data_IF_968001900415
#
_entry.id   IF_968001900415
#
_cell.length_a   1.000
_cell.length_b   1.000
_cell.length_c   1.000
_cell.angle_alpha   90.00
_cell.angle_beta   90.00
_cell.angle_gamma   90.00
#
_symmetry.space_group_name_H-M   'P 1'
#
loop_
_entity.id
_entity.type
_entity.pdbx_description
1 polymer ?
#
# COMPACT_ATOMS: atom_id res chain seq x y z
N UNK A 1 -7.43 6.37 -13.59
CA UNK A 1 -5.71 6.40 -14.23
C UNK A 1 -5.31 5.11 -14.50
N UNK A 2 -4.58 5.03 -15.29
CA UNK A 2 -3.67 4.12 -15.83
C UNK A 2 -3.29 3.72 -14.11
N UNK A 3 -3.02 4.42 -13.53
CA UNK A 3 -2.56 3.61 -11.59
C UNK A 3 -3.72 3.30 -10.94
N UNK A 4 -4.73 3.52 -11.33
CA UNK A 4 -6.26 3.18 -10.94
C UNK A 4 -6.51 4.15 -9.49
N UNK A 5 -6.01 5.07 -9.78
CA UNK A 5 -6.50 6.11 -9.10
C UNK A 5 -7.67 7.05 -9.45
N UNK A 6 -8.34 7.27 -8.46
CA UNK A 6 -9.92 7.83 -8.68
C UNK A 6 -9.84 9.21 -9.43
N UNK A 7 -10.34 9.11 -10.35
CA UNK A 7 -10.27 10.96 -11.39
C UNK A 7 -12.25 11.00 -11.45
N UNK A 8 -12.75 10.72 -11.69
CA UNK A 8 -14.24 10.91 -12.10
C UNK A 8 -15.16 9.04 -12.01
N UNK A 9 -16.48 9.50 -11.43
CA UNK A 9 -17.34 9.08 -11.79
C UNK A 9 -18.58 9.98 -12.77
N UNK A 10 -19.66 8.76 -12.90
CA UNK A 10 -20.60 9.46 -13.83
C UNK A 10 -22.06 8.52 -13.29
N UNK A 11 -23.24 9.13 -13.16
CA UNK A 11 -23.84 9.07 -12.18
C UNK A 11 -25.87 9.69 -13.00
N UNK A 12 -26.34 9.28 -13.33
CA UNK A 12 -28.08 9.79 -13.47
C UNK A 12 -27.86 11.18 -15.11
N UNK A 13 -26.56 10.26 -15.50
CA UNK A 13 -26.34 11.04 -16.49
C UNK A 13 -25.14 11.97 -16.69
N UNK A 14 -24.65 12.54 -15.89
CA UNK A 14 -23.70 13.77 -14.65
C UNK A 14 -22.48 13.08 -14.80
N UNK A 15 -21.57 14.35 -15.01
CA UNK A 15 -20.22 13.33 -14.72
C UNK A 15 -20.00 14.63 -13.10
N UNK A 16 -19.31 13.74 -12.39
CA UNK A 16 -18.54 14.17 -11.30
C UNK A 16 -16.78 13.87 -11.39
N UNK A 17 -15.99 15.12 -10.60
CA UNK A 17 -14.83 14.78 -10.01
C UNK A 17 -14.01 14.81 -8.83
N UNK A 18 -13.46 13.58 -8.18
CA UNK A 18 -13.33 13.69 -7.19
C UNK A 18 -12.01 14.33 -7.03
N UNK A 19 -12.07 14.72 -5.57
CA UNK A 19 -10.98 15.71 -5.12
C UNK A 19 -10.33 14.40 -4.18
N UNK A 20 -8.73 14.77 -3.94
CA UNK A 20 -8.00 13.67 -3.01
C UNK A 20 -6.99 14.17 -2.33
N UNK A 21 -6.71 13.86 -1.49
CA UNK A 21 -5.50 14.19 -0.58
C UNK A 21 -4.36 13.65 -1.23
N UNK A 22 -3.55 13.83 -0.69
CA UNK A 22 -1.47 13.00 -1.11
C UNK A 22 -1.61 11.52 -1.43
N UNK A 23 -2.38 11.03 -0.23
CA UNK A 23 -2.75 9.14 0.09
C UNK A 23 -3.70 9.05 -0.29
N UNK A 24 -4.63 9.54 -1.31
CA UNK A 24 -5.32 9.47 -2.38
C UNK A 24 -7.16 9.26 -1.36
N UNK A 25 -7.40 9.71 -0.34
CA UNK A 25 -8.67 9.92 0.30
C UNK A 25 -9.04 10.52 -0.34
N UNK A 26 -10.53 10.68 -0.72
CA UNK A 26 -11.33 11.14 -1.06
C UNK A 26 -12.05 12.50 -0.22
N UNK A 27 -11.32 13.36 -0.61
CA UNK A 27 -11.63 14.62 0.55
C UNK A 27 -12.90 15.89 -0.27
N UNK A 28 -13.31 15.51 -1.39
CA UNK A 28 -14.11 16.11 -2.20
C UNK A 28 -15.00 15.23 -3.65
N UNK A 29 -16.00 16.22 -3.95
CA UNK A 29 -16.44 15.63 -5.35
C UNK A 29 -16.86 16.97 -5.64
N UNK A 30 -16.43 17.26 -7.20
CA UNK A 30 -17.05 18.44 -7.59
C UNK A 30 -17.64 17.89 -8.83
N UNK A 31 -18.98 18.76 -9.34
CA UNK A 31 -19.36 18.95 -10.51
C UNK A 31 -18.79 19.35 -11.49
N UNK A 32 -19.17 19.52 -13.18
CA UNK A 32 -19.00 19.94 -14.47
C UNK A 32 -18.84 21.30 -14.30
N UNK A 33 -19.38 22.03 -13.05
CA UNK A 33 -18.55 23.35 -13.15
C UNK A 33 -18.07 24.22 -12.39
N UNK A 34 -17.64 23.04 -11.51
CA UNK A 34 -16.41 23.37 -10.33
C UNK A 34 -16.97 23.32 -9.22
N UNK A 35 -18.00 23.51 -8.99
CA UNK A 35 -18.94 23.55 -7.70
C UNK A 35 -18.64 22.28 -6.93
N UNK A 36 -18.02 22.70 -5.64
CA UNK A 36 -17.50 21.30 -4.72
C UNK A 36 -19.02 20.79 -4.30
N UNK A 37 -19.83 19.88 -4.37
CA UNK A 37 -20.65 19.08 -3.89
C UNK A 37 -20.62 18.27 -2.96
N UNK A 38 -19.78 17.38 -2.65
CA UNK A 38 -19.36 16.67 -1.71
C UNK A 38 -18.12 17.25 -0.97
N UNK A 39 -18.17 16.77 0.41
CA UNK A 39 -16.93 17.38 1.56
C UNK A 39 -16.62 16.22 2.32
N UNK A 40 -15.68 15.62 2.18
CA UNK A 40 -15.06 14.80 3.64
C UNK A 40 -14.09 15.78 4.64
N UNK A 41 -13.96 14.86 5.72
CA UNK A 41 -12.77 15.35 6.48
C UNK A 41 -12.65 13.88 7.41
N UNK A 42 -11.13 13.46 7.08
CA UNK A 42 -10.63 11.89 8.29
C UNK A 42 -10.05 12.22 9.66
N UNK A 43 -9.77 11.29 10.67
CA UNK A 43 -9.35 11.33 11.59
C UNK A 43 -7.68 10.62 11.13
N UNK A 44 -6.75 10.83 11.29
CA UNK A 44 -5.83 9.51 10.87
C UNK A 44 -5.72 8.23 10.53
N UNK A 45 -6.74 7.31 11.75
CA UNK A 45 -7.02 6.21 11.06
C UNK A 45 -8.05 5.78 9.85
N UNK A 46 -8.60 7.09 9.30
CA UNK A 46 -9.76 7.13 8.17
C UNK A 46 -11.28 7.46 8.80
N UNK A 47 -11.65 7.43 10.27
CA UNK A 47 -12.71 8.01 10.51
C UNK A 47 -13.19 8.78 10.27
N UNK A 48 -14.31 9.38 9.79
CA UNK A 48 -14.78 10.57 9.09
C UNK A 48 -15.27 11.68 10.12
N UNK A 49 -14.65 12.28 10.03
CA UNK A 49 -15.13 13.56 11.08
C UNK A 49 -15.92 14.64 10.57
N UNK A 50 -16.17 15.03 9.20
CA UNK A 50 -17.23 15.42 8.53
C UNK A 50 -17.44 15.13 7.27
N UNK A 51 -19.12 15.02 7.05
CA UNK A 51 -19.38 14.67 5.98
C UNK A 51 -20.14 15.34 5.08
N UNK A 52 -20.36 15.97 4.00
CA UNK A 52 -21.16 16.86 3.61
C UNK A 52 -21.56 16.21 2.01
N UNK A 53 -22.66 15.24 2.07
CA UNK A 53 -22.74 14.02 0.83
C UNK A 53 -24.21 14.79 0.11
N UNK A 54 -23.67 15.62 -1.36
CA UNK A 54 -25.51 15.65 -2.16
C UNK A 54 -25.25 14.45 -3.03
N UNK A 55 -24.27 14.14 -3.51
CA UNK A 55 -24.18 12.87 -4.67
C UNK A 55 -23.77 11.74 -4.04
N UNK A 56 -24.69 10.06 -3.86
CA UNK A 56 -23.74 9.03 -2.96
C UNK A 56 -22.55 8.51 -4.52
N UNK A 57 -21.32 8.40 -3.40
CA UNK A 57 -19.96 7.78 -3.69
C UNK A 57 -19.88 6.82 -2.89
N UNK A 58 -18.88 5.88 -3.12
CA UNK A 58 -18.57 4.96 -2.03
C UNK A 58 -17.03 4.93 -2.08
N UNK A 59 -16.42 5.62 -2.41
CA UNK A 59 -15.12 5.71 -2.28
C UNK A 59 -14.50 6.74 -1.01
N UNK A 60 -13.36 6.31 -0.46
CA UNK A 60 -13.11 7.02 0.83
C UNK A 60 -11.67 7.25 1.36
N UNK A 61 -11.39 7.23 2.58
CA UNK A 61 -10.48 7.20 3.03
C UNK A 61 -9.58 6.31 1.81
N UNK A 62 -8.03 6.71 1.84
CA UNK A 62 -7.05 6.44 1.05
C UNK A 62 -7.56 5.54 -0.78
N UNK A 63 -8.23 6.26 -1.08
CA UNK A 63 -9.27 5.43 -2.16
C UNK A 63 -10.25 4.34 -2.19
N UNK A 64 -10.12 3.49 -1.14
CA UNK A 64 -11.16 2.81 -0.65
C UNK A 64 -12.67 2.53 -0.41
N UNK A 65 -12.73 1.39 -1.23
CA UNK A 65 -14.42 1.47 -0.69
C UNK A 65 -14.97 1.19 0.56
N UNK A 66 -15.95 2.30 0.94
CA UNK A 66 -16.58 1.89 1.78
C UNK A 66 -17.71 1.13 2.34
N UNK A 67 -17.59 0.16 2.89
CA UNK A 67 -18.98 -0.67 3.07
C UNK A 67 -19.81 -0.75 3.92
N UNK A 68 -21.16 -0.90 3.56
CA UNK A 68 -22.36 -0.34 4.69
C UNK A 68 -21.93 -1.07 5.85
N UNK A 69 -21.15 -2.08 6.31
CA UNK A 69 -21.00 -1.80 7.83
C UNK A 69 -20.05 -1.00 8.44
N UNK A 70 -19.47 -0.18 7.92
CA UNK A 70 -18.54 0.63 8.09
C UNK A 70 -17.06 0.41 8.32
N UNK A 71 -16.77 -0.80 7.79
CA UNK A 71 -15.48 -0.98 6.73
C UNK A 71 -15.17 -0.52 5.79
N UNK A 72 -13.33 -0.70 5.49
CA UNK A 72 -13.02 -0.10 4.10
C UNK A 72 -12.44 -1.11 3.60
N UNK A 73 -12.89 -2.08 2.28
CA UNK A 73 -12.29 -2.79 1.38
C UNK A 73 -11.30 -2.16 0.90
N UNK A 74 -9.93 -2.67 1.45
CA UNK A 74 -8.29 -2.67 0.97
C UNK A 74 -7.88 -4.05 0.49
N UNK A 75 -7.72 -4.36 -0.84
CA UNK A 75 -7.13 -5.24 -1.87
C UNK A 75 -7.72 -6.31 -0.92
N UNK A 76 -6.75 -7.57 -0.54
CA UNK A 76 -7.01 -8.86 0.10
C UNK A 76 -8.12 -8.47 1.67
N UNK A 77 -8.18 -7.70 2.13
CA UNK A 77 -8.35 -7.62 3.17
C UNK A 77 -9.67 -6.56 3.42
N UNK A 78 -10.43 -6.29 4.90
CA UNK A 78 -11.00 -5.17 5.30
C UNK A 78 -10.71 -4.61 6.39
N UNK A 79 -10.12 -3.62 6.46
CA UNK A 79 -9.92 -2.65 7.10
C UNK A 79 -11.15 -2.17 8.10
N UNK A 80 -10.81 -1.61 9.41
CA UNK A 80 -11.76 -1.49 10.35
C UNK A 80 -11.07 0.06 11.47
N UNK A 81 -11.71 0.93 10.68
CA UNK A 81 -10.76 2.51 10.73
C UNK A 81 -11.18 2.79 12.30
N UNK A 82 -12.13 2.44 13.38
CA UNK A 82 -12.46 2.58 14.41
C UNK A 82 -11.14 1.63 15.53
N UNK A 83 -11.30 0.58 15.13
CA UNK A 83 -10.01 -0.33 15.51
C UNK A 83 -8.66 0.10 15.04
N UNK A 84 -8.49 0.85 13.91
CA UNK A 84 -7.16 0.85 13.09
C UNK A 84 -5.81 -0.33 13.00
N UNK A 85 -7.15 -1.47 12.37
CA UNK A 85 -6.00 -2.94 12.28
C UNK A 85 -7.47 -3.22 10.90
N UNK A 86 -6.65 -4.35 10.50
CA UNK A 86 -7.47 -4.61 9.25
C UNK A 86 -7.95 -6.28 10.38
N UNK A 87 -9.30 -6.63 10.10
CA UNK A 87 -10.18 -7.67 10.22
C UNK A 87 -9.71 -8.74 10.51
N UNK A 88 -9.01 -9.53 8.87
CA UNK A 88 -8.64 -10.40 8.65
C UNK A 88 -7.29 -10.31 8.78
N UNK A 89 -6.40 -11.66 9.10
CA UNK A 89 -4.99 -11.64 8.93
C UNK A 89 -4.36 -11.77 7.79
N UNK A 90 -2.98 -11.72 7.68
CA UNK A 90 -1.74 -10.86 6.58
C UNK A 90 -2.21 -12.40 6.05
N UNK A 91 -2.69 -12.62 4.46
CA UNK A 91 -2.16 -13.43 3.86
C UNK A 91 -1.10 -14.09 3.60
N UNK A 92 -0.11 -13.27 3.83
CA UNK A 92 1.36 -13.61 3.12
C UNK A 92 2.20 -14.08 4.44
N UNK A 93 1.18 -13.49 6.15
CA UNK A 93 1.67 -14.41 7.16
C UNK A 93 3.04 -13.95 7.37
N UNK A 94 3.71 -12.71 6.75
CA UNK A 94 5.09 -12.28 6.71
C UNK A 94 5.03 -11.10 8.22
N UNK A 95 4.24 -11.05 8.56
CA UNK A 95 4.11 -9.77 9.73
C UNK A 95 3.93 -10.55 11.25
N UNK A 96 4.57 -9.65 11.81
CA UNK A 96 5.07 -10.00 13.30
C UNK A 96 3.30 -10.24 14.14
N UNK A 97 2.57 -8.95 13.74
CA UNK A 97 1.17 -8.68 14.22
C UNK A 97 0.49 -8.75 12.54
N UNK A 98 -0.28 -10.02 12.61
CA UNK A 98 -1.30 -10.24 11.48
C UNK A 98 -2.36 -9.32 11.34
N UNK A 99 -2.70 -8.67 11.90
CA UNK A 99 -3.63 -7.46 11.85
C UNK A 99 -3.41 -5.78 11.97
N UNK A 100 -1.87 -6.20 11.60
CA UNK A 100 -1.25 -4.32 12.12
C UNK A 100 -1.83 -3.74 10.56
N UNK A 101 -1.79 -2.32 10.33
CA UNK A 101 -2.28 -1.91 8.76
C UNK A 101 -1.23 -0.70 9.01
N UNK A 102 -0.43 -0.35 8.10
CA UNK A 102 0.31 1.10 7.68
C UNK A 102 1.27 0.71 8.79
N UNK A 103 2.23 -0.33 8.48
CA UNK A 103 3.13 0.27 9.91
C UNK A 103 2.67 0.43 10.90
N UNK A 104 1.89 0.80 11.72
CA UNK A 104 0.70 2.06 12.39
C UNK A 104 0.82 3.30 12.12
N UNK A 105 1.67 3.80 10.67
CA UNK A 105 1.67 4.65 10.41
C UNK A 105 0.74 4.99 9.86
N UNK A 106 -0.92 5.45 9.60
CA UNK A 106 -1.85 5.31 8.41
C UNK A 106 -1.63 7.18 8.03
N UNK A 107 -0.84 8.00 8.38
CA UNK A 107 -0.47 9.41 7.86
C UNK A 107 0.14 9.14 6.77
N UNK A 108 1.64 8.35 7.06
CA UNK A 108 2.53 8.72 6.11
C UNK A 108 2.12 7.27 4.97
N UNK A 109 1.93 5.97 5.54
CA UNK A 109 1.76 4.52 4.95
C UNK A 109 0.40 4.46 4.29
N UNK A 110 0.74 3.61 3.05
CA UNK A 110 -0.59 3.27 2.46
C UNK A 110 -0.45 1.71 2.27
N UNK A 111 -1.54 1.02 2.16
CA UNK A 111 -1.79 -1.00 2.21
C UNK A 111 -1.97 -0.95 0.81
N UNK A 112 -2.00 -0.79 -0.60
CA UNK A 112 -2.67 -0.90 -1.49
C UNK A 112 -3.56 -2.48 -1.76
N UNK A 113 -2.61 -3.41 -1.34
CA UNK A 113 -2.81 -4.62 -1.75
C UNK A 113 -3.65 -5.57 -0.63
N UNK A 114 -3.85 -4.61 0.39
CA UNK A 114 -3.87 -5.03 1.86
C UNK A 114 -2.94 -6.34 2.06
N UNK A 115 -1.94 -6.11 1.71
CA UNK A 115 -1.05 -6.92 2.25
C UNK A 115 0.78 -6.44 2.67
N UNK A 116 0.91 -5.02 2.89
CA UNK A 116 2.14 -4.27 2.82
C UNK A 116 3.58 -4.99 2.82
N UNK A 117 3.59 -5.67 1.39
CA UNK A 117 4.59 -6.33 0.67
C UNK A 117 6.23 -5.45 0.75
N UNK A 118 5.99 -3.68 1.08
CA UNK A 118 7.54 -2.77 0.51
C UNK A 118 7.95 -2.89 1.70
N UNK A 119 7.57 -3.04 2.92
CA UNK A 119 8.10 -2.64 3.93
C UNK A 119 8.92 -3.53 4.78
N UNK A 120 8.28 -5.04 4.88
CA UNK A 120 8.76 -6.64 4.69
C UNK A 120 10.20 -6.79 3.86
N UNK A 121 9.60 -6.50 3.16
CA UNK A 121 11.01 -6.64 1.98
C UNK A 121 12.41 -5.66 2.18
N UNK A 122 12.38 -4.52 2.31
CA UNK A 122 13.47 -4.13 3.01
C UNK A 122 13.46 -4.09 4.68
N UNK A 123 13.11 -4.55 5.58
CA UNK A 123 13.40 -4.85 7.06
C UNK A 123 13.60 -6.24 6.54
N UNK A 124 13.76 -7.50 5.50
CA UNK A 124 13.94 -8.60 5.40
C UNK A 124 15.62 -8.50 5.13
N UNK A 125 15.66 -7.49 4.07
CA UNK A 125 17.02 -7.04 3.16
C UNK A 125 17.78 -6.77 4.66
N UNK A 126 17.34 -5.88 5.09
CA UNK A 126 18.34 -5.02 6.46
C UNK A 126 18.35 -6.06 7.67
N UNK A 127 17.73 -6.63 8.32
CA UNK A 127 18.26 -8.22 8.74
C UNK A 127 19.22 -8.91 7.64
N UNK A 128 18.96 -9.33 6.94
CA UNK A 128 19.61 -10.11 6.19
C UNK A 128 21.72 -9.61 6.22
N UNK A 129 21.63 -8.16 5.95
CA UNK A 129 22.40 -7.78 6.18
C UNK A 129 23.48 -7.33 7.25
N UNK A 130 22.78 -7.32 8.43
CA UNK A 130 22.88 -7.15 9.77
C UNK A 130 23.81 -8.31 10.24
N UNK A 131 23.09 -9.70 9.89
CA UNK A 131 23.33 -10.86 10.22
C UNK A 131 24.80 -11.42 9.54
N UNK A 132 24.87 -10.93 8.22
CA UNK A 132 26.11 -11.04 7.01
C UNK A 132 27.09 -10.47 7.56
N UNK A 133 26.73 -8.87 8.44
CA UNK A 133 28.12 -8.29 8.70
C UNK A 133 28.51 -8.89 9.94
N UNK A 134 27.08 -9.06 10.71
CA UNK A 134 27.87 -9.53 12.32
C UNK A 134 28.66 -10.84 12.31
N UNK A 135 28.09 -12.07 11.24
CA UNK A 135 28.74 -12.99 11.22
C UNK A 135 30.24 -13.07 10.68
N UNK A 136 30.29 -12.04 10.08
CA UNK A 136 32.10 -11.27 9.16
C UNK A 136 32.57 -11.33 9.99
N UNK A 137 31.97 -10.46 10.74
CA UNK A 137 32.67 -9.54 12.12
C UNK A 137 33.78 -10.56 12.92
N UNK A 138 32.91 -11.55 13.24
CA UNK A 138 33.05 -12.95 14.40
C UNK A 138 34.24 -13.51 13.75
N UNK A 139 34.62 -13.95 12.36
CA UNK A 139 35.39 -15.07 11.52
C UNK A 139 35.86 -14.29 11.02
N UNK A 140 36.13 -12.85 10.75
CA UNK A 140 36.97 -11.95 9.81
C UNK A 140 37.48 -11.50 10.65
N UNK A 141 36.89 -10.23 11.30
CA UNK A 141 37.20 -9.18 11.91
C UNK A 141 36.09 -8.00 11.73
N UNK A 142 36.53 -7.45 12.40
CA UNK A 142 35.46 -5.78 12.47
C UNK A 142 35.54 -5.02 10.94
N UNK A 143 36.58 -5.09 10.27
CA UNK A 143 36.82 -4.74 9.38
C UNK A 143 36.33 -4.94 7.50
N UNK A 144 35.72 -6.09 7.84
CA UNK A 144 35.69 -6.96 6.72
C UNK A 144 33.60 -6.97 6.88
N UNK A 145 33.21 -6.45 7.77
CA UNK A 145 31.49 -6.48 7.98
C UNK A 145 30.91 -5.58 7.16
N UNK A 146 31.22 -4.72 6.82
CA UNK A 146 30.87 -3.43 5.90
C UNK A 146 30.87 -3.81 4.86
N UNK A 147 31.99 -4.64 4.62
CA UNK A 147 32.30 -5.39 2.86
C UNK A 147 31.49 -6.31 2.16
N UNK A 148 31.47 -7.34 3.49
CA UNK A 148 29.97 -8.85 3.26
C UNK A 148 28.81 -8.17 3.53
N UNK A 149 27.99 -7.13 3.93
CA UNK A 149 27.44 -6.34 4.04
C UNK A 149 26.76 -5.90 2.65
N UNK A 150 27.62 -5.69 1.88
CA UNK A 150 27.60 -4.34 0.62
C UNK A 150 27.80 -5.88 -0.18
N UNK A 151 28.21 -6.69 -0.18
CA UNK A 151 27.98 -8.08 -1.19
C UNK A 151 26.86 -8.95 -1.20
N UNK A 152 26.41 -9.01 -0.11
CA UNK A 152 24.82 -9.71 -0.13
C UNK A 152 23.86 -8.95 -0.27
N UNK A 153 24.33 -7.51 -0.51
CA UNK A 153 23.40 -6.38 -0.85
C UNK A 153 23.48 -6.69 -2.36
N UNK A 154 24.53 -7.01 -3.15
CA UNK A 154 24.52 -6.80 -4.53
C UNK A 154 23.96 -8.45 -5.01
N UNK A 155 24.01 -9.41 -3.92
CA UNK A 155 23.10 -10.70 -4.69
C UNK A 155 21.87 -10.17 -4.42
N UNK A 156 21.65 -9.62 -3.55
CA UNK A 156 19.95 -9.29 -2.92
C UNK A 156 19.04 -8.22 -4.02
N UNK A 157 19.96 -7.57 -4.36
CA UNK A 157 19.76 -6.18 -5.29
C UNK A 157 19.24 -6.68 -6.76
N UNK A 158 20.19 -8.04 -7.11
CA UNK A 158 19.45 -8.92 -8.49
C UNK A 158 18.48 -9.57 -8.19
N UNK A 159 17.83 -10.08 -7.37
CA UNK A 159 16.73 -10.60 -6.43
C UNK A 159 15.09 -10.28 -6.19
N UNK A 160 15.51 -8.65 -5.36
CA UNK A 160 14.27 -8.08 -5.95
C UNK A 160 13.91 -7.35 -6.80
N UNK A 161 14.74 -6.77 -7.97
CA UNK A 161 14.44 -6.80 -9.16
C UNK A 161 13.71 -7.79 -9.94
N UNK A 162 13.29 -9.14 -9.65
CA UNK A 162 12.67 -10.12 -10.48
C UNK A 162 11.70 -10.09 -9.11
N UNK A 163 11.21 -9.68 -8.35
CA UNK A 163 9.87 -9.81 -7.46
C UNK A 163 8.83 -8.22 -7.57
N UNK A 164 9.92 -7.23 -8.29
CA UNK A 164 8.88 -5.84 -8.74
C UNK A 164 8.76 -6.68 -10.14
N UNK A 165 9.64 -7.30 -10.88
CA UNK A 165 9.31 -7.19 -12.57
C UNK A 165 8.17 -8.16 -12.55
N UNK A 166 7.86 -9.21 -11.33
CA UNK A 166 6.78 -10.53 -10.91
C UNK A 166 5.84 -10.20 -12.04
N UNK A 167 5.50 -8.95 -11.89
CA UNK A 167 4.31 -8.62 -12.76
C UNK A 167 4.28 -8.46 -14.17
N UNK A 168 5.28 -8.54 -14.81
CA UNK A 168 5.78 -8.12 -16.13
C UNK A 168 6.42 -8.72 -16.98
N UNK A 169 7.11 -9.81 -16.67
CA UNK A 169 8.04 -11.15 -17.33
C UNK A 169 7.59 -12.51 -17.18
N UNK A 170 5.89 -12.92 -17.13
CA UNK A 170 5.44 -14.04 -17.50
C UNK A 170 4.60 -13.64 -19.23
N UNK A 171 5.66 -13.17 -19.97
CA UNK A 171 5.50 -12.72 -21.39
C UNK A 171 6.26 -13.15 -22.95
N UNK A 172 7.89 -13.06 -22.81
CA UNK A 172 8.33 -13.84 -23.65
C UNK A 172 9.72 -14.80 -23.59
N UNK A 173 9.45 -15.69 -23.83
CA UNK A 173 10.78 -16.68 -23.48
C UNK A 173 10.43 -18.29 -23.80
N UNK A 174 9.25 -18.88 -23.82
CA UNK A 174 8.79 -20.07 -24.72
C UNK A 174 9.45 -19.47 -25.98
N UNK A 175 9.96 -19.81 -26.58
CA UNK A 175 10.43 -19.99 -28.18
C UNK A 175 12.14 -19.95 -28.46
N UNK A 176 12.27 -21.47 -28.28
CA UNK A 176 13.30 -21.93 -29.26
C UNK A 176 14.27 -22.66 -28.37
N UNK A 177 13.35 -23.98 -28.45
CA UNK A 177 14.48 -25.30 -28.55
C UNK A 177 13.54 -26.48 -28.77
N UNK A 178 12.72 -26.45 -29.86
CA UNK A 178 12.82 -27.80 -30.67
C UNK A 178 11.70 -27.63 -31.87
#
# INVERSE_FOLDING_TARGET
DPQGTLNSMRTGGTSYYYLTDAQGSVVGLVNAAGTKINTYTYDPTGNARTTTQTTPQPYRFQGAYLDPTGLYKMGARYYDPTLARFTQTDPSGQETNPYAAFGGDPVNHTDPNGTDLLEDVVGGVSSILGGVGAISALYLGAPYAAEAAGLALGVLGVGVLAVAAGGFLIGYGIAMYT
#
